data_IF_539125485815
#
_entry.id   IF_539125485815
#
_cell.length_a   1.000
_cell.length_b   1.000
_cell.length_c   1.000
_cell.angle_alpha   90.00
_cell.angle_beta   90.00
_cell.angle_gamma   90.00
#
_symmetry.space_group_name_H-M   'P 1'
#
loop_
_entity.id
_entity.type
_entity.pdbx_description
1 polymer ?
#
# COMPACT_ATOMS: atom_id res chain seq x y z
N UNK A 1 16.18 -2.11 8.92
CA UNK A 1 16.61 -1.20 10.54
C UNK A 1 15.99 0.45 10.47
N UNK A 2 15.12 0.67 11.52
CA UNK A 2 14.61 2.26 11.63
C UNK A 2 15.92 2.85 12.63
N UNK A 3 16.31 3.90 11.79
CA UNK A 3 17.00 5.30 12.15
C UNK A 3 16.03 6.16 12.07
N UNK A 4 15.66 6.75 13.71
CA UNK A 4 14.89 7.71 14.02
C UNK A 4 15.87 9.17 13.60
N UNK A 5 15.32 9.66 12.53
CA UNK A 5 15.24 11.46 12.62
C UNK A 5 14.47 12.56 11.91
N UNK A 6 14.81 13.33 12.70
CA UNK A 6 13.58 14.40 12.72
C UNK A 6 13.51 15.27 11.70
N UNK A 7 12.73 14.57 10.52
CA UNK A 7 12.30 15.93 9.43
C UNK A 7 10.80 14.85 9.31
N UNK A 8 9.41 15.55 9.16
CA UNK A 8 8.40 15.89 8.39
C UNK A 8 8.43 15.18 7.29
N UNK A 9 9.44 14.29 6.45
CA UNK A 9 9.44 13.77 5.39
C UNK A 9 8.04 12.83 5.25
N UNK A 10 7.07 12.60 5.91
CA UNK A 10 5.80 12.50 5.50
C UNK A 10 6.25 11.80 4.17
N UNK A 11 6.18 10.78 3.54
CA UNK A 11 6.08 10.37 2.24
C UNK A 11 5.40 10.93 1.30
N UNK A 12 6.21 11.66 0.50
CA UNK A 12 5.74 12.66 -0.29
C UNK A 12 5.21 11.89 -1.96
N UNK A 13 4.75 10.60 -1.54
CA UNK A 13 3.95 9.99 -2.97
C UNK A 13 2.72 10.49 -3.31
N UNK A 14 2.54 11.13 -4.19
CA UNK A 14 0.83 10.99 -4.54
C UNK A 14 -0.13 9.76 -4.32
N UNK A 15 -0.92 9.49 -4.25
CA UNK A 15 -1.86 8.22 -4.08
C UNK A 15 -1.71 7.49 -5.04
N UNK A 16 -1.56 5.98 -5.25
CA UNK A 16 -1.60 5.30 -6.43
C UNK A 16 -3.09 5.19 -7.59
N UNK A 17 -2.74 5.62 -8.72
CA UNK A 17 -3.83 5.86 -9.23
C UNK A 17 -4.14 4.42 -10.26
N UNK A 18 -3.11 3.94 -10.43
CA UNK A 18 -2.86 2.84 -11.77
C UNK A 18 -1.81 1.97 -11.32
N UNK A 19 -2.17 0.68 -12.18
CA UNK A 19 -1.58 -0.55 -11.69
C UNK A 19 -1.24 -1.12 -13.17
N UNK A 20 0.35 -1.20 -13.35
CA UNK A 20 1.03 -1.33 -14.90
C UNK A 20 1.27 -2.79 -14.56
N UNK A 21 1.48 -2.79 -13.66
CA UNK A 21 2.02 -4.94 -13.12
C UNK A 21 1.74 -4.81 -11.55
N UNK A 22 1.45 -6.42 -11.26
CA UNK A 22 1.70 -6.53 -9.76
C UNK A 22 2.60 -5.80 -8.80
N UNK A 23 3.70 -5.64 -9.08
CA UNK A 23 4.70 -4.96 -8.38
C UNK A 23 5.15 -3.53 -8.94
N UNK A 24 4.37 -3.17 -10.02
CA UNK A 24 4.63 -1.69 -10.76
C UNK A 24 3.40 -1.28 -10.59
N UNK A 25 3.01 0.44 -10.04
CA UNK A 25 2.06 1.00 -9.85
C UNK A 25 2.67 2.37 -10.08
N UNK A 26 1.46 3.20 -11.01
CA UNK A 26 1.56 4.70 -11.00
C UNK A 26 0.89 5.99 -10.19
N UNK A 27 1.48 6.82 -9.82
CA UNK A 27 0.88 7.67 -9.10
C UNK A 27 0.07 8.94 -10.14
N UNK A 28 -0.59 9.62 -8.94
CA UNK A 28 -1.67 10.62 -10.09
C UNK A 28 -0.82 12.08 -10.26
N UNK A 29 0.73 12.06 -10.09
CA UNK A 29 1.40 12.81 -10.03
C UNK A 29 2.45 12.27 -11.51
N UNK A 30 2.42 11.29 -12.20
CA UNK A 30 2.78 10.87 -12.98
C UNK A 30 3.92 9.62 -12.52
N UNK A 31 4.31 9.63 -11.38
CA UNK A 31 5.52 8.74 -11.07
C UNK A 31 5.13 7.16 -10.86
N UNK A 32 6.03 6.33 -11.63
CA UNK A 32 5.57 5.14 -11.85
C UNK A 32 7.01 4.39 -10.51
N UNK A 33 6.30 4.16 -9.98
CA UNK A 33 6.80 3.01 -8.46
C UNK A 33 7.24 1.47 -9.01
N UNK A 34 8.45 0.79 -8.62
CA UNK A 34 8.60 -0.57 -8.77
C UNK A 34 8.80 -0.79 -7.47
N UNK A 35 7.86 -1.90 -7.10
CA UNK A 35 7.98 -2.43 -5.43
C UNK A 35 8.32 -3.84 -5.56
N UNK A 36 9.74 -3.97 -4.45
CA UNK A 36 10.34 -4.65 -4.48
C UNK A 36 10.14 -5.57 -3.12
N UNK A 37 10.27 -7.20 -3.14
CA UNK A 37 9.66 -7.58 -2.15
C UNK A 37 8.67 -7.92 -1.64
N UNK A 38 8.26 -8.21 -0.14
CA UNK A 38 7.05 -9.27 -0.15
C UNK A 38 6.85 -6.93 1.13
N UNK A 39 5.34 -7.31 1.15
CA UNK A 39 4.86 -6.41 2.32
C UNK A 39 5.32 -6.72 3.29
N UNK A 40 5.68 -5.71 4.64
CA UNK A 40 6.17 -5.95 5.69
C UNK A 40 4.72 -6.26 6.54
N UNK A 41 4.14 -7.79 6.81
CA UNK A 41 2.75 -7.85 7.55
C UNK A 41 2.86 -7.97 8.62
N UNK A 42 4.01 -7.71 9.69
CA UNK A 42 4.38 -7.34 10.93
C UNK A 42 3.68 -6.07 10.83
N UNK A 43 4.76 -5.15 10.00
CA UNK A 43 4.50 -3.42 10.18
C UNK A 43 3.10 -3.43 9.98
N UNK A 44 2.34 -3.84 9.11
CA UNK A 44 0.86 -3.63 8.57
C UNK A 44 0.32 -4.24 10.06
N UNK A 45 -0.14 -5.43 10.85
CA UNK A 45 -0.57 -5.56 11.58
C UNK A 45 -0.54 -4.64 12.67
N UNK A 46 0.73 -4.21 13.19
CA UNK A 46 1.00 -3.13 13.76
C UNK A 46 0.39 -1.72 13.67
N UNK A 47 0.26 -1.11 12.45
CA UNK A 47 -0.71 -0.57 12.23
C UNK A 47 -1.93 -0.52 12.57
N UNK A 48 -2.45 -1.61 12.72
CA UNK A 48 -3.86 -1.95 12.23
C UNK A 48 -4.67 -2.16 11.45
N UNK A 49 -3.94 -2.68 10.32
CA UNK A 49 -4.39 -3.27 9.11
C UNK A 49 -5.29 -5.01 9.50
N UNK A 50 -6.45 -5.20 9.20
CA UNK A 50 -6.86 -6.68 9.25
C UNK A 50 -5.77 -7.95 8.24
N UNK A 51 -5.20 -8.54 8.73
CA UNK A 51 -4.21 -9.76 8.14
C UNK A 51 -4.74 -10.20 6.62
N UNK A 52 -5.85 -10.12 6.96
CA UNK A 52 -6.83 -10.95 5.47
C UNK A 52 -7.01 -9.81 4.43
N UNK A 53 -7.14 -8.44 4.41
CA UNK A 53 -6.76 -7.24 3.90
C UNK A 53 -5.10 -7.02 3.42
N UNK A 54 -4.16 -7.59 4.43
CA UNK A 54 -2.89 -7.25 4.41
C UNK A 54 -2.35 -7.99 3.34
N UNK A 55 -2.55 -9.96 3.37
CA UNK A 55 -2.22 -10.80 2.67
C UNK A 55 -2.64 -10.54 1.18
N UNK A 56 -3.55 -9.83 1.12
CA UNK A 56 -3.90 -9.35 -0.72
C UNK A 56 -3.12 -8.92 -1.42
N UNK A 57 -2.42 -8.43 -0.83
CA UNK A 57 -0.98 -7.33 -1.58
C UNK A 57 0.40 -7.74 -0.97
N UNK A 58 0.67 -9.40 -0.66
CA UNK A 58 1.78 -9.47 -0.12
C UNK A 58 2.72 -9.92 -1.25
N UNK A 59 1.94 -9.69 -2.55
CA UNK A 59 3.57 -9.59 -3.80
C UNK A 59 3.12 -8.56 -4.21
N UNK A 60 2.43 -7.42 -3.75
CA UNK A 60 2.32 -5.94 -4.55
C UNK A 60 0.49 -5.91 -4.72
N UNK A 61 0.11 -5.29 -6.02
CA UNK A 61 -0.97 -4.98 -6.06
C UNK A 61 -1.64 -5.76 -6.95
N UNK A 62 -2.97 -6.47 -6.52
CA UNK A 62 -3.78 -7.38 -7.23
C UNK A 62 -4.66 -6.61 -8.44
N UNK A 63 -4.87 -7.01 -9.70
CA UNK A 63 -6.17 -6.31 -10.59
C UNK A 63 -7.47 -5.77 -10.09
N UNK A 64 -7.62 -6.44 -8.58
CA UNK A 64 -9.19 -6.26 -8.11
C UNK A 64 -8.43 -5.02 -6.52
N UNK A 65 -7.23 -4.66 -6.67
CA UNK A 65 -7.07 -4.12 -5.78
C UNK A 65 -7.37 -2.30 -5.14
N UNK A 66 -8.45 -1.92 -6.36
CA UNK A 66 -9.65 -0.98 -6.06
C UNK A 66 -10.85 -1.52 -5.02
N UNK A 67 -11.23 -2.70 -5.67
CA UNK A 67 -12.40 -2.69 -4.61
C UNK A 67 -12.21 -3.66 -3.69
N UNK A 68 -10.39 -4.15 -3.74
CA UNK A 68 -10.36 -4.35 -1.59
C UNK A 68 -9.87 -3.33 -1.11
N UNK A 69 -9.64 -2.18 -1.72
CA UNK A 69 -9.18 -1.31 -0.72
C UNK A 69 -10.50 -0.27 -0.25
N UNK A 70 -11.57 -0.70 -1.57
CA UNK A 70 -13.33 0.00 -1.51
C UNK A 70 -14.01 -0.67 -0.33
N UNK A 71 -14.05 -1.86 -0.45
CA UNK A 71 -14.16 -3.06 0.87
C UNK A 71 -13.68 -2.50 2.15
N UNK A 72 -12.35 -2.32 1.90
CA UNK A 72 -11.79 -2.22 3.47
C UNK A 72 -12.21 -0.86 3.84
N UNK A 73 -12.41 0.27 3.20
CA UNK A 73 -12.93 1.70 3.45
C UNK A 73 -14.42 1.60 4.52
N UNK A 74 -15.22 1.05 3.51
CA UNK A 74 -16.51 0.45 3.48
C UNK A 74 -16.93 -0.40 4.82
N UNK A 75 -15.90 -1.53 5.11
CA UNK A 75 -15.87 -1.89 6.42
C UNK A 75 -15.45 -0.82 7.65
N UNK A 76 -14.80 -0.03 7.50
CA UNK A 76 -14.38 0.89 8.51
C UNK A 76 -15.64 1.93 8.70
N UNK A 77 -15.82 2.24 8.23
CA UNK A 77 -17.56 3.29 7.79
C UNK A 77 -18.80 2.98 8.95
N UNK A 78 -18.57 1.20 9.54
CA UNK A 78 -19.61 0.85 10.16
C UNK A 78 -18.99 0.95 11.28
#
# INVERSE_FOLDING_TARGET
CFTRDKKQLLWHSSAVTERLTHNQVKTSSGTVYLLQGKIDSAAMRKEGFPHRFTKRFTFGFTRRWKEYVEEFLEERRR
#
